data_IF_923807605489
#
_entry.id   IF_923807605489
#
_cell.length_a   1.000
_cell.length_b   1.000
_cell.length_c   1.000
_cell.angle_alpha   90.00
_cell.angle_beta   90.00
_cell.angle_gamma   90.00
#
_symmetry.space_group_name_H-M   'P 1'
#
loop_
_entity.id
_entity.type
_entity.pdbx_description
1 polymer ?
#
# COMPACT_ATOMS: atom_id res chain seq x y z
N UNK A 1 22.15 22.74 26.82
CA UNK A 1 21.74 21.30 26.91
C UNK A 1 20.64 21.46 25.97
N UNK A 2 21.21 20.97 24.59
CA UNK A 2 20.21 21.09 23.40
C UNK A 2 19.94 20.25 23.13
N UNK A 3 18.40 19.81 23.47
CA UNK A 3 17.63 18.44 22.95
C UNK A 3 17.59 18.48 21.05
N UNK A 4 18.37 17.42 20.55
CA UNK A 4 18.48 17.15 19.34
C UNK A 4 16.84 16.82 18.93
N UNK A 5 17.27 17.52 17.35
CA UNK A 5 15.52 17.71 16.82
C UNK A 5 15.32 16.40 16.15
N UNK A 6 13.91 16.35 15.86
CA UNK A 6 12.91 15.51 15.29
C UNK A 6 13.44 15.46 13.78
N UNK A 7 14.22 14.91 13.41
CA UNK A 7 14.64 14.79 11.90
C UNK A 7 13.35 13.65 11.27
N UNK A 8 12.29 15.19 11.00
CA UNK A 8 11.04 14.67 9.55
C UNK A 8 11.06 13.80 8.79
N UNK A 9 11.13 12.72 8.89
CA UNK A 9 11.42 11.35 7.85
C UNK A 9 10.21 12.06 7.11
N UNK A 10 10.75 12.57 5.82
CA UNK A 10 9.66 12.60 4.76
C UNK A 10 9.07 11.54 4.38
N UNK A 11 7.75 11.75 4.63
CA UNK A 11 6.68 10.28 4.07
C UNK A 11 6.16 10.19 2.66
N UNK A 12 6.03 8.94 1.88
CA UNK A 12 5.47 8.63 0.96
C UNK A 12 4.43 9.40 0.30
N UNK A 13 4.33 9.60 -1.11
CA UNK A 13 2.60 10.16 -1.15
C UNK A 13 2.14 8.98 -2.00
N UNK A 14 1.10 8.53 -1.53
CA UNK A 14 0.60 6.98 -1.93
C UNK A 14 -0.98 7.51 -2.85
N UNK A 15 -0.30 7.07 -4.03
CA UNK A 15 -1.66 7.56 -5.18
C UNK A 15 -2.67 6.27 -5.59
N UNK A 16 -3.36 6.61 -5.79
CA UNK A 16 -4.70 5.72 -5.89
C UNK A 16 -4.95 6.07 -7.29
N UNK A 17 -5.42 5.21 -8.77
CA UNK A 17 -6.03 5.76 -9.51
C UNK A 17 -7.62 5.72 -9.61
N UNK A 18 -8.57 6.41 -10.11
CA UNK A 18 -9.54 6.32 -9.85
C UNK A 18 -10.33 4.43 -9.87
N UNK A 19 -9.89 3.62 -11.23
CA UNK A 19 -10.15 2.71 -11.28
C UNK A 19 -9.40 1.65 -10.01
N UNK A 20 -8.72 1.86 -9.46
CA UNK A 20 -8.06 1.14 -8.34
C UNK A 20 -9.16 1.90 -7.32
N UNK A 21 -9.71 2.80 -7.00
CA UNK A 21 -10.50 3.61 -5.85
C UNK A 21 -12.06 2.46 -6.12
N UNK A 22 -12.48 2.30 -7.49
CA UNK A 22 -13.78 1.48 -7.86
C UNK A 22 -13.76 0.45 -7.39
N UNK A 23 -12.45 -0.52 -8.08
CA UNK A 23 -11.77 -1.73 -7.74
C UNK A 23 -11.98 -1.90 -6.18
N UNK A 24 -11.19 -1.22 -5.55
CA UNK A 24 -11.53 -1.27 -3.76
C UNK A 24 -12.55 -0.93 -3.42
N UNK A 25 -13.71 -0.17 -3.50
CA UNK A 25 -15.36 0.05 -3.57
C UNK A 25 -15.82 -1.44 -3.62
N UNK A 26 -15.80 -1.61 -4.86
CA UNK A 26 -16.72 -2.70 -5.20
C UNK A 26 -16.10 -4.29 -4.27
N UNK A 27 -14.95 -4.09 -3.94
CA UNK A 27 -14.41 -5.33 -2.92
C UNK A 27 -15.01 -5.56 -1.33
N UNK A 28 -14.60 -4.03 -1.04
CA UNK A 28 -15.75 -3.70 0.35
C UNK A 28 -17.01 -4.21 0.06
N UNK A 29 -17.46 -3.57 -0.79
CA UNK A 29 -19.29 -3.62 -1.18
C UNK A 29 -19.33 -5.14 -0.81
N UNK A 30 -18.99 -5.89 -1.61
CA UNK A 30 -18.95 -7.54 -1.70
C UNK A 30 -18.72 -8.61 -0.76
N UNK A 31 -18.15 -8.04 0.28
CA UNK A 31 -18.19 -8.26 1.65
C UNK A 31 -19.46 -8.68 2.56
N UNK A 32 -19.81 -10.36 2.77
CA UNK A 32 -21.16 -10.32 3.63
C UNK A 32 -21.46 -10.08 4.85
N UNK A 33 -20.29 -10.17 5.68
CA UNK A 33 -20.17 -9.49 6.90
C UNK A 33 -20.12 -8.08 6.83
N UNK A 34 -20.32 -7.76 8.43
CA UNK A 34 -19.51 -6.76 8.86
C UNK A 34 -18.39 -7.16 9.29
N UNK A 35 -18.37 -8.16 9.86
CA UNK A 35 -17.07 -8.05 10.40
C UNK A 35 -15.74 -8.64 9.27
N UNK A 36 -15.88 -8.97 8.01
CA UNK A 36 -15.29 -9.04 7.07
C UNK A 36 -14.45 -7.79 6.78
N UNK A 37 -16.32 -6.74 6.02
CA UNK A 37 -15.71 -5.35 6.25
C UNK A 37 -14.65 -4.43 7.16
N UNK A 38 -14.86 -4.79 8.55
CA UNK A 38 -14.06 -4.22 10.08
C UNK A 38 -12.82 -4.58 9.51
N UNK A 39 -12.46 -5.96 9.26
CA UNK A 39 -10.88 -6.54 9.19
C UNK A 39 -10.48 -6.07 7.94
N UNK A 40 -11.03 -6.12 6.80
CA UNK A 40 -10.49 -5.01 6.01
C UNK A 40 -10.19 -3.94 5.77
N UNK A 41 -11.20 -3.17 6.02
CA UNK A 41 -10.49 -1.77 6.62
C UNK A 41 -9.73 -1.52 7.40
N UNK A 42 -9.50 -1.91 8.55
CA UNK A 42 -8.20 -2.18 9.80
C UNK A 42 -6.62 -2.85 8.59
N UNK A 43 -7.13 -3.93 8.23
CA UNK A 43 -6.16 -4.06 6.83
C UNK A 43 -5.52 -3.17 6.83
N UNK A 44 -6.08 -2.42 5.43
CA UNK A 44 -6.02 -1.63 4.42
C UNK A 44 -5.43 -0.57 5.01
N UNK A 45 -6.15 0.53 6.39
CA UNK A 45 -5.07 1.41 6.99
C UNK A 45 -4.15 0.76 7.58
N UNK A 46 -3.54 -0.03 8.42
CA UNK A 46 -2.01 -0.78 7.97
C UNK A 46 -1.61 -0.73 7.43
N UNK A 47 -1.83 -1.11 5.96
CA UNK A 47 -1.25 -1.19 4.21
C UNK A 47 -0.94 0.18 4.06
N UNK A 48 -1.85 0.98 4.11
CA UNK A 48 -1.22 2.40 3.89
C UNK A 48 -0.54 3.18 4.87
N UNK A 49 -0.52 3.07 5.73
CA UNK A 49 0.34 3.42 6.73
C UNK A 49 1.99 2.67 6.49
N UNK A 50 2.29 1.44 6.53
CA UNK A 50 3.12 1.14 5.61
C UNK A 50 3.44 1.66 4.53
N UNK A 51 2.65 1.72 3.37
CA UNK A 51 3.32 2.21 2.23
C UNK A 51 3.62 3.65 1.99
N UNK A 52 3.11 4.81 3.18
CA UNK A 52 3.75 6.07 3.28
C UNK A 52 5.36 5.65 4.12
N UNK A 53 5.39 5.14 4.83
CA UNK A 53 6.29 4.95 5.75
C UNK A 53 7.70 4.25 5.32
N UNK A 54 7.67 2.98 5.21
CA UNK A 54 8.27 1.95 4.14
C UNK A 54 8.11 1.10 3.45
N UNK A 55 7.74 2.27 2.38
CA UNK A 55 7.32 1.21 1.27
C UNK A 55 8.03 0.23 0.67
N UNK A 56 9.82 0.41 0.69
CA UNK A 56 10.25 -0.37 0.17
C UNK A 56 11.05 -1.45 0.97
N UNK A 57 10.65 -1.52 2.10
CA UNK A 57 10.82 -2.67 3.71
C UNK A 57 9.32 -3.46 3.18
N UNK A 58 8.71 -2.82 3.30
CA UNK A 58 7.09 -3.24 2.82
C UNK A 58 6.84 -4.34 1.83
N UNK A 59 6.56 -5.51 2.04
CA UNK A 59 6.23 -6.75 0.82
C UNK A 59 7.42 -7.07 0.19
N UNK A 60 7.20 -8.05 -0.74
CA UNK A 60 8.34 -8.73 -1.68
C UNK A 60 8.87 -7.68 -2.87
N UNK A 61 9.90 -7.89 -2.95
CA UNK A 61 10.30 -7.58 -4.52
C UNK A 61 9.56 -8.15 -5.48
N UNK A 62 9.08 -7.90 -6.82
CA UNK A 62 8.42 -8.74 -7.76
C UNK A 62 8.97 -8.94 -8.95
N UNK A 63 9.59 -7.57 -9.72
CA UNK A 63 10.33 -7.64 -10.82
C UNK A 63 10.79 -6.19 -10.96
N UNK A 64 12.20 -5.71 -11.83
CA UNK A 64 12.39 -4.19 -11.93
C UNK A 64 12.03 -3.87 -13.70
N UNK A 65 10.95 -3.90 -14.21
CA UNK A 65 10.82 -3.40 -15.31
C UNK A 65 11.86 -3.02 -15.92
N UNK A 66 12.58 -3.49 -16.93
CA UNK A 66 13.80 -3.19 -17.86
C UNK A 66 12.83 -1.74 -18.51
N UNK A 67 14.30 -0.69 -18.36
CA UNK A 67 13.98 0.69 -18.25
C UNK A 67 12.85 1.96 -17.75
N UNK A 68 12.58 1.45 -16.69
CA UNK A 68 11.69 1.89 -15.68
C UNK A 68 12.55 1.75 -14.30
N UNK A 69 12.73 3.08 -13.48
CA UNK A 69 13.32 2.64 -12.26
C UNK A 69 12.46 2.57 -10.99
N UNK A 70 11.27 1.90 -11.39
CA UNK A 70 9.74 1.50 -10.47
C UNK A 70 10.15 -0.17 -10.19
N UNK A 71 10.51 -0.03 -8.94
CA UNK A 71 10.43 -1.75 -8.11
C UNK A 71 8.70 -1.68 -7.83
N UNK A 72 8.18 -3.38 -8.65
CA UNK A 72 6.88 -3.63 -8.18
C UNK A 72 7.24 -4.21 -7.30
N UNK A 73 6.46 -4.35 -6.07
CA UNK A 73 5.96 -4.84 -4.66
C UNK A 73 4.75 -5.34 -4.71
N UNK A 74 4.88 -6.86 -3.47
CA UNK A 74 3.51 -7.04 -3.43
C UNK A 74 3.94 -7.46 -2.00
N UNK A 75 2.76 -6.62 -1.15
CA UNK A 75 2.84 -6.64 0.37
C UNK A 75 1.18 -7.21 0.74
N UNK A 76 1.37 -7.34 2.24
CA UNK A 76 0.16 -7.95 2.32
C UNK A 76 -0.32 -7.68 3.75
N UNK A 77 -1.69 -7.60 4.73
CA UNK A 77 -1.78 -7.75 5.60
C UNK A 77 -3.26 -8.33 5.94
N UNK A 78 -3.36 -9.64 6.17
CA UNK A 78 -4.61 -10.44 5.89
C UNK A 78 -6.08 -9.60 6.21
N UNK A 79 -7.36 -9.67 6.01
CA UNK A 79 -6.96 -10.50 4.72
C UNK A 79 -6.66 -9.78 3.29
N UNK A 80 -6.27 -8.81 2.87
CA UNK A 80 -5.80 -7.96 1.93
C UNK A 80 -4.54 -7.91 1.64
N UNK A 81 -4.05 -8.31 0.18
CA UNK A 81 -3.05 -8.17 -0.45
C UNK A 81 -2.89 -7.01 -1.33
N UNK A 82 -2.04 -6.15 -1.64
CA UNK A 82 -1.72 -4.88 -2.35
C UNK A 82 -0.61 -5.08 -3.30
N UNK A 83 -0.22 -4.74 -4.24
CA UNK A 83 0.44 -4.32 -5.62
C UNK A 83 0.33 -3.07 -5.73
N UNK A 84 1.91 -2.53 -5.58
CA UNK A 84 2.31 -1.32 -5.57
C UNK A 84 3.49 -1.16 -6.89
N UNK A 85 3.57 0.11 -6.76
CA UNK A 85 5.62 0.52 -7.51
C UNK A 85 5.76 1.74 -6.56
N UNK A 86 7.51 1.29 -6.21
CA UNK A 86 7.68 2.51 -5.77
C UNK A 86 8.65 3.19 -6.45
N UNK A 87 8.29 4.46 -6.82
CA UNK A 87 8.71 5.98 -7.47
C UNK A 87 9.94 6.73 -6.09
N UNK A 88 11.17 6.00 -6.28
CA UNK A 88 12.30 6.54 -4.61
C UNK A 88 13.07 8.28 -4.81
N UNK A 89 12.58 8.42 -6.29
CA UNK A 89 13.34 9.69 -6.62
C UNK A 89 11.85 11.08 -6.11
N UNK A 90 10.74 10.42 -6.15
CA UNK A 90 10.12 11.69 -6.14
C UNK A 90 8.67 10.96 -4.67
N UNK A 91 9.57 10.07 -4.19
CA UNK A 91 8.74 9.34 -2.85
C UNK A 91 7.38 9.23 -3.27
N UNK A 92 7.05 8.83 -4.17
CA UNK A 92 5.59 8.34 -4.73
C UNK A 92 5.65 7.09 -4.93
N UNK A 93 4.31 6.17 -4.19
CA UNK A 93 3.48 5.03 -4.26
C UNK A 93 2.49 4.76 -5.03
N UNK A 94 2.45 4.07 -5.90
CA UNK A 94 1.55 3.97 -7.37
C UNK A 94 0.57 2.91 -6.60
N UNK A 95 -0.17 2.79 -6.44
CA UNK A 95 -1.14 1.24 -6.21
C UNK A 95 -1.49 0.82 -7.33
N UNK A 96 -1.34 -0.02 -7.71
CA UNK A 96 -1.72 -0.87 -9.31
C UNK A 96 -3.20 -1.97 -8.59
N UNK A 97 -3.41 -2.31 -7.18
CA UNK A 97 -4.80 -3.07 -7.07
C UNK A 97 -4.85 -4.07 -6.04
N UNK A 98 -5.83 -4.33 -5.26
CA UNK A 98 -6.20 -4.77 -4.23
C UNK A 98 -6.37 -6.30 -4.32
N UNK A 99 -6.54 -7.01 -3.65
CA UNK A 99 -6.93 -8.28 -3.87
C UNK A 99 -7.72 -8.71 -2.53
N UNK A 100 -8.28 -9.55 -1.84
CA UNK A 100 -8.47 -10.45 -1.02
C UNK A 100 -7.75 -11.50 -1.14
N UNK A 101 -6.99 -12.01 -0.02
CA UNK A 101 -6.88 -13.65 -0.09
C UNK A 101 -7.60 -14.48 0.42
N UNK A 102 -8.12 -15.07 -0.57
CA UNK A 102 -9.10 -16.36 -0.29
C UNK A 102 -8.87 -17.27 0.87
N UNK A 103 -9.64 -17.73 1.64
CA UNK A 103 -9.39 -18.65 2.29
C UNK A 103 -9.19 -19.96 1.73
#
# INVERSE_FOLDING_TARGET
MSTSGRNGAVEFNVIYSQAVLQALKRLLNGLSSEDERRRCAAALRVIHKRLRHDPQVFGEPRFTQSGDPHTVRIGGVLPLIVRFAVYEKRRDVWILGFHMLAP
#
